data_IF_289143374376
#
_entry.id   IF_289143374376
#
_cell.length_a   1.000
_cell.length_b   1.000
_cell.length_c   1.000
_cell.angle_alpha   90.00
_cell.angle_beta   90.00
_cell.angle_gamma   90.00
#
_symmetry.space_group_name_H-M   'P 1'
#
loop_
_entity.id
_entity.type
_entity.pdbx_description
1 polymer ?
#
# COMPACT_ATOMS: atom_id res chain seq x y z
N UNK A 1 -13.87 -14.54 6.75
CA UNK A 1 -12.41 -13.74 7.36
C UNK A 1 -12.11 -12.74 6.69
N UNK A 2 -12.59 -11.14 7.15
CA UNK A 2 -12.17 -9.72 5.98
C UNK A 2 -10.75 -9.45 5.68
N UNK A 3 -9.64 -10.04 6.18
CA UNK A 3 -8.59 -9.64 6.31
C UNK A 3 -7.94 -9.45 5.04
N UNK A 4 -8.08 -9.65 4.11
CA UNK A 4 -7.40 -9.49 2.74
C UNK A 4 -8.17 -7.82 2.58
N UNK A 5 -9.28 -7.23 2.96
CA UNK A 5 -9.70 -5.99 2.92
C UNK A 5 -9.27 -4.87 3.77
N UNK A 6 -8.68 -5.63 5.09
CA UNK A 6 -7.99 -5.07 6.15
C UNK A 6 -6.78 -4.72 5.73
N UNK A 7 -6.10 -5.81 5.33
CA UNK A 7 -4.61 -5.30 4.95
C UNK A 7 -4.48 -4.80 3.77
N UNK A 8 -5.53 -4.61 2.96
CA UNK A 8 -5.44 -3.58 1.73
C UNK A 8 -5.46 -2.18 2.28
N UNK A 9 -6.87 -2.01 3.04
CA UNK A 9 -6.76 -0.74 3.49
C UNK A 9 -5.59 -0.06 4.61
N UNK A 10 -5.21 -0.38 5.56
CA UNK A 10 -4.05 -0.38 6.12
C UNK A 10 -2.92 0.05 4.76
N UNK A 11 -2.57 -0.88 4.21
CA UNK A 11 -1.33 -1.03 3.42
C UNK A 11 -1.42 0.72 2.57
N UNK A 12 -2.46 0.97 2.05
CA UNK A 12 -3.18 1.88 1.32
C UNK A 12 -2.67 3.04 1.96
N UNK A 13 -3.43 3.32 3.30
CA UNK A 13 -3.52 4.23 4.39
C UNK A 13 -1.84 4.73 4.55
N UNK A 14 -1.13 3.74 5.22
CA UNK A 14 0.35 3.92 5.30
C UNK A 14 1.22 4.48 4.24
N UNK A 15 0.67 3.75 2.88
CA UNK A 15 1.41 4.36 1.62
C UNK A 15 1.13 5.43 0.97
N UNK A 16 0.11 6.29 0.91
CA UNK A 16 -0.73 6.80 0.23
C UNK A 16 -1.47 8.29 1.23
N UNK A 17 -1.95 7.92 2.14
CA UNK A 17 -2.95 8.41 3.28
C UNK A 17 -3.82 8.38 2.72
N UNK A 18 -4.60 9.20 2.90
CA UNK A 18 -6.21 9.37 2.75
C UNK A 18 -7.06 9.14 1.65
N UNK A 19 -5.81 9.14 0.99
CA UNK A 19 -6.76 9.02 -0.60
C UNK A 19 -5.94 7.81 -1.28
N UNK A 20 -6.32 7.03 -0.60
CA UNK A 20 -5.20 5.44 -1.22
C UNK A 20 -5.78 4.90 -2.19
N UNK A 21 -7.12 4.46 -2.39
CA UNK A 21 -7.54 3.84 -3.23
C UNK A 21 -6.67 3.86 -4.46
N UNK A 22 -6.78 4.98 -5.39
CA UNK A 22 -6.16 5.25 -6.33
C UNK A 22 -5.27 4.99 -6.41
N UNK A 23 -4.35 5.55 -6.03
CA UNK A 23 -3.07 5.23 -6.42
C UNK A 23 -2.17 3.82 -6.29
N UNK A 24 -2.96 3.10 -4.96
CA UNK A 24 -2.72 1.47 -4.61
C UNK A 24 -3.54 0.80 -5.84
N UNK A 25 -4.69 1.00 -6.45
CA UNK A 25 -4.80 0.24 -7.90
C UNK A 25 -4.31 0.57 -9.21
N UNK A 26 -3.44 1.62 -9.07
CA UNK A 26 -2.33 1.82 -9.95
C UNK A 26 -1.41 0.79 -9.53
N UNK A 27 -0.66 0.67 -8.87
CA UNK A 27 -0.11 -0.17 -8.16
C UNK A 27 0.38 -1.72 -8.19
N UNK A 28 -0.83 -2.03 -7.99
CA UNK A 28 -1.31 -3.23 -8.31
C UNK A 28 -2.10 -3.59 -9.78
N UNK A 29 -2.18 -2.44 -10.70
CA UNK A 29 -2.35 -2.73 -11.85
C UNK A 29 -3.88 -3.35 -11.93
N UNK A 30 -4.75 -2.16 -11.08
CA UNK A 30 -5.98 -2.94 -11.11
C UNK A 30 -6.80 -1.52 -10.95
N UNK A 31 -8.35 -1.57 -11.46
CA UNK A 31 -9.18 -0.15 -11.26
C UNK A 31 -9.46 0.42 -10.22
N UNK A 32 -9.45 1.45 -9.69
CA UNK A 32 -9.92 2.11 -8.28
C UNK A 32 -11.26 1.71 -8.42
N UNK A 33 -12.16 1.17 -8.85
CA UNK A 33 -13.48 0.75 -9.07
C UNK A 33 -13.58 -0.72 -8.51
N UNK A 34 -12.18 -1.89 -8.47
CA UNK A 34 -12.31 -2.92 -8.18
C UNK A 34 -12.15 -2.83 -6.52
N UNK A 35 -10.72 -1.90 -6.99
CA UNK A 35 -10.25 -1.43 -4.82
C UNK A 35 -11.82 -0.67 -4.05
N UNK A 36 -12.49 0.32 -4.69
CA UNK A 36 -13.41 0.12 -3.85
C UNK A 36 -14.88 -0.88 -3.72
N UNK A 37 -14.84 -1.88 -4.59
CA UNK A 37 -15.72 -3.19 -4.64
C UNK A 37 -15.16 -4.10 -3.08
N UNK A 38 -14.09 -4.50 -3.59
CA UNK A 38 -13.13 -5.08 -2.22
C UNK A 38 -13.47 -4.28 -0.44
N UNK A 39 -13.44 -2.80 -1.11
CA UNK A 39 -13.56 -2.48 0.55
C UNK A 39 -15.18 -2.37 1.00
N UNK A 40 -15.89 -2.22 -0.09
CA UNK A 40 -16.98 -2.18 0.12
C UNK A 40 -17.60 -4.32 0.12
N UNK A 41 -17.30 -4.52 0.66
CA UNK A 41 -17.85 -5.82 0.21
C UNK A 41 -18.87 -6.47 -0.36
N UNK A 42 -18.65 -5.68 -1.91
CA UNK A 42 -19.17 -5.68 -2.87
C UNK A 42 -18.91 -7.27 -3.86
N UNK A 43 -17.52 -7.44 -3.83
CA UNK A 43 -17.03 -8.55 -4.41
C UNK A 43 -15.91 -8.73 -3.12
N UNK A 44 -15.61 -10.16 -3.36
CA UNK A 44 -14.24 -10.48 -2.47
C UNK A 44 -12.70 -10.14 -3.01
N UNK A 45 -12.07 -9.71 -2.28
CA UNK A 45 -10.79 -9.48 -1.99
C UNK A 45 -10.50 -10.80 -2.67
N UNK A 46 -9.11 -10.48 -3.94
CA UNK A 46 -8.33 -11.52 -3.92
C UNK A 46 -7.44 -12.53 -3.30
N UNK A 47 -7.29 -13.76 -3.06
CA UNK A 47 -6.96 -14.56 -2.06
C UNK A 47 -5.14 -13.83 -2.33
N UNK A 48 -4.69 -13.75 -3.07
CA UNK A 48 -2.88 -13.67 -3.29
C UNK A 48 -3.03 -11.88 -3.19
N UNK A 49 -4.07 -11.07 -2.10
CA UNK A 49 -3.73 -9.58 -2.11
C UNK A 49 -2.21 -9.29 -1.27
N UNK A 50 -2.49 -9.87 -0.27
CA UNK A 50 -1.15 -10.04 0.73
C UNK A 50 0.10 -10.43 -0.31
N UNK A 51 0.22 -10.95 -1.19
CA UNK A 51 1.41 -10.96 -2.10
C UNK A 51 2.12 -9.98 -2.75
N UNK A 52 1.04 -9.13 -3.27
CA UNK A 52 0.60 -8.79 -4.37
C UNK A 52 1.13 -6.79 -3.35
N UNK A 53 0.73 -6.91 -2.01
CA UNK A 53 0.60 -5.85 -1.10
C UNK A 53 2.56 -5.76 -0.87
N UNK A 54 2.80 -6.76 -0.20
CA UNK A 54 4.21 -6.90 0.18
C UNK A 54 5.10 -6.32 -0.58
N UNK A 55 5.53 -6.50 -2.21
CA UNK A 55 6.55 -5.80 -2.72
C UNK A 55 6.37 -4.22 -2.37
N UNK A 56 5.23 -3.89 -2.57
CA UNK A 56 4.98 -2.30 -2.46
C UNK A 56 5.47 -1.93 -1.49
N UNK A 57 5.12 -2.51 -0.31
CA UNK A 57 5.69 -2.10 1.04
C UNK A 57 7.11 -2.19 1.45
N UNK A 58 7.78 -3.07 0.79
CA UNK A 58 9.01 -3.48 1.46
C UNK A 58 9.75 -2.06 0.34
N UNK A 59 9.84 -2.13 -0.69
CA UNK A 59 10.30 -0.92 -1.55
C UNK A 59 9.61 0.03 -0.96
N UNK A 60 8.40 0.65 -0.43
CA UNK A 60 8.62 1.79 0.50
C UNK A 60 9.50 2.18 1.54
N UNK A 61 9.49 0.67 2.21
CA UNK A 61 10.16 0.99 3.67
C UNK A 61 11.82 0.98 3.08
N UNK A 62 12.26 0.07 2.05
CA UNK A 62 13.75 0.68 1.61
C UNK A 62 13.72 1.93 1.61
N UNK A 63 12.98 3.00 0.70
CA UNK A 63 13.61 4.42 -0.19
C UNK A 63 13.31 5.01 1.04
N UNK A 64 12.77 4.76 2.27
CA UNK A 64 12.33 5.43 3.49
C UNK A 64 14.01 5.55 4.62
N UNK A 65 14.60 4.39 4.80
CA UNK A 65 15.55 3.71 5.03
C UNK A 65 16.80 4.57 4.25
N UNK A 66 16.64 4.25 3.23
CA UNK A 66 17.99 5.64 2.11
C UNK A 66 17.58 6.76 2.60
N UNK A 67 16.74 7.50 2.40
CA UNK A 67 16.21 8.78 3.02
C UNK A 67 16.85 9.14 4.46
N UNK A 68 16.91 8.36 5.00
CA UNK A 68 16.65 8.45 7.00
C UNK A 68 17.93 8.65 6.29
N UNK A 69 18.97 7.67 5.64
CA UNK A 69 20.30 7.64 6.22
C UNK A 69 20.78 8.86 5.63
N UNK A 70 20.68 9.14 4.21
CA UNK A 70 21.08 10.61 3.54
C UNK A 70 20.62 11.93 4.53
N UNK A 71 19.76 11.72 5.33
CA UNK A 71 19.36 13.07 6.16
C UNK A 71 20.14 12.92 7.45
N UNK A 72 20.57 12.02 8.03
CA UNK A 72 21.79 11.84 9.23
C UNK A 72 22.73 12.40 8.70
N UNK A 73 23.59 11.97 6.85
CA UNK A 73 24.79 12.36 7.19
C UNK A 73 24.39 13.76 6.78
N UNK A 74 23.72 14.69 6.19
CA UNK A 74 23.41 15.95 6.29
C UNK A 74 23.13 16.80 7.04
N UNK A 75 22.83 15.95 8.57
CA UNK A 75 22.47 16.88 9.67
C UNK A 75 23.51 17.02 10.79
N UNK A 76 25.14 16.32 10.23
CA UNK A 76 25.46 16.03 11.21
C UNK A 76 26.78 17.22 10.66
N UNK A 77 26.82 17.58 9.91
CA UNK A 77 27.52 18.94 9.33
C UNK A 77 26.69 20.74 9.49
#
# INVERSE_FOLDING_TARGET
MSGGTDLLRMTGEALYGARWQTPIAHDLGVTPRSVRHWCAMKHDCPDDIAERLLPLVVKRGEALRQLAEALKVNGDE
#
